data_IF_923780836368
#
_entry.id   IF_923780836368
#
_cell.length_a   1.000
_cell.length_b   1.000
_cell.length_c   1.000
_cell.angle_alpha   90.00
_cell.angle_beta   90.00
_cell.angle_gamma   90.00
#
_symmetry.space_group_name_H-M   'P 1'
#
loop_
_entity.id
_entity.type
_entity.pdbx_description
1 polymer ?
#
# COMPACT_ATOMS: atom_id res chain seq x y z
N UNK A 1 2.86 4.82 -23.05
CA UNK A 1 3.81 4.21 -22.47
C UNK A 1 3.79 4.05 -21.35
N UNK A 2 3.95 2.94 -20.28
CA UNK A 2 4.07 2.75 -19.10
C UNK A 2 2.25 1.55 -19.02
N UNK A 3 3.18 0.89 -19.26
CA UNK A 3 2.16 -0.97 -18.68
C UNK A 3 3.64 -2.09 -18.06
N UNK A 4 4.68 -1.24 -18.53
CA UNK A 4 5.65 -2.58 -18.26
C UNK A 4 6.50 -2.97 -16.92
N UNK A 5 6.25 -1.81 -16.48
CA UNK A 5 6.55 -1.73 -14.93
C UNK A 5 5.78 -2.52 -13.54
N UNK A 6 4.61 -2.65 -14.21
CA UNK A 6 3.47 -3.38 -13.19
C UNK A 6 3.46 -4.77 -12.67
N UNK A 7 4.49 -5.25 -13.57
CA UNK A 7 4.98 -6.91 -13.86
C UNK A 7 5.81 -7.43 -12.89
N UNK A 8 6.62 -6.29 -12.23
CA UNK A 8 7.85 -6.65 -11.03
C UNK A 8 7.55 -7.64 -10.17
N UNK A 9 7.74 -8.98 -9.58
CA UNK A 9 7.38 -9.95 -8.76
C UNK A 9 8.50 -10.06 -8.06
N UNK A 10 8.45 -9.75 -6.94
CA UNK A 10 9.30 -9.81 -5.55
C UNK A 10 9.16 -10.87 -4.57
N UNK A 11 10.45 -11.48 -4.58
CA UNK A 11 10.61 -12.32 -3.53
C UNK A 11 9.96 -12.28 -1.87
N UNK A 12 9.08 -13.16 -1.25
CA UNK A 12 8.68 -12.53 -0.13
C UNK A 12 8.62 -14.18 0.83
N UNK A 13 9.01 -13.63 1.81
CA UNK A 13 9.06 -15.08 2.87
C UNK A 13 7.96 -15.35 2.81
N UNK A 14 7.52 -16.41 3.68
CA UNK A 14 5.77 -16.80 4.30
C UNK A 14 5.84 -17.82 4.69
N UNK A 15 6.02 -17.77 6.13
CA UNK A 15 7.19 -19.04 6.72
C UNK A 15 8.20 -19.89 6.16
N UNK A 16 8.60 -20.70 6.61
CA UNK A 16 9.73 -21.22 6.04
C UNK A 16 9.68 -21.55 4.33
N UNK A 17 9.18 -20.67 3.29
CA UNK A 17 9.04 -20.43 2.08
C UNK A 17 9.39 -19.20 1.33
N UNK A 18 9.84 -19.32 0.65
CA UNK A 18 9.86 -17.94 -0.62
C UNK A 18 9.62 -18.28 -1.51
N UNK A 19 8.35 -17.13 -1.51
CA UNK A 19 7.43 -17.41 -2.80
C UNK A 19 7.78 -15.92 -3.47
N UNK A 20 7.71 -16.35 -4.87
CA UNK A 20 7.65 -15.21 -5.56
C UNK A 20 6.10 -14.35 -6.17
N UNK A 21 5.62 -13.13 -5.55
CA UNK A 21 4.20 -13.00 -5.82
C UNK A 21 4.58 -11.51 -6.28
N UNK A 22 3.41 -10.62 -7.18
CA UNK A 22 3.30 -9.52 -7.93
C UNK A 22 3.40 -8.63 -6.98
N UNK A 23 4.34 -7.28 -6.95
CA UNK A 23 4.82 -6.08 -6.45
C UNK A 23 3.82 -5.87 -5.59
N UNK A 24 2.51 -5.42 -6.57
CA UNK A 24 1.46 -4.85 -5.84
C UNK A 24 0.58 -5.62 -4.95
N UNK A 25 0.90 -7.45 -5.38
CA UNK A 25 0.11 -7.98 -3.88
C UNK A 25 1.22 -7.88 -2.64
N UNK A 26 2.34 -7.56 -2.36
CA UNK A 26 3.17 -7.40 -1.53
C UNK A 26 3.06 -6.48 -0.80
N UNK A 27 2.81 -5.30 -1.45
CA UNK A 27 3.17 -4.01 -0.65
C UNK A 27 1.44 -4.09 -0.06
N UNK A 28 0.51 -4.35 -0.90
CA UNK A 28 -0.93 -4.42 0.14
C UNK A 28 -0.45 -4.96 0.99
N UNK A 29 -0.18 -6.83 1.43
CA UNK A 29 0.35 -7.31 2.39
C UNK A 29 1.13 -6.73 3.15
N UNK A 30 2.04 -5.70 3.15
CA UNK A 30 3.17 -5.23 4.11
C UNK A 30 2.21 -3.57 4.69
N UNK A 31 1.39 -3.11 3.85
CA UNK A 31 0.29 -2.05 4.80
C UNK A 31 -0.50 -2.88 5.24
N UNK A 32 -1.27 -4.35 5.20
CA UNK A 32 -1.97 -4.81 6.13
C UNK A 32 -1.48 -5.38 7.53
N UNK A 33 -0.27 -5.72 7.43
CA UNK A 33 0.42 -6.32 8.18
C UNK A 33 1.03 -5.05 9.03
N UNK A 34 1.20 -3.79 8.65
CA UNK A 34 1.64 -2.77 9.03
C UNK A 34 0.41 -2.24 10.12
N UNK A 35 -0.69 -2.34 9.37
CA UNK A 35 -2.32 -1.78 10.27
C UNK A 35 -2.29 -2.59 11.22
N UNK A 36 -1.80 -3.66 11.20
CA UNK A 36 -2.63 -4.96 12.40
C UNK A 36 -1.31 -4.50 13.66
N UNK A 37 -0.25 -4.13 13.26
CA UNK A 37 0.73 -3.65 14.09
C UNK A 37 0.23 -2.29 15.12
N UNK A 38 -0.94 -1.55 14.35
CA UNK A 38 -1.30 -0.45 15.29
C UNK A 38 -0.62 0.72 14.49
N UNK A 39 0.01 0.60 12.92
CA UNK A 39 0.02 1.89 12.56
C UNK A 39 -0.78 2.79 11.46
N UNK A 40 -1.53 3.87 11.74
CA UNK A 40 -2.24 4.42 12.44
C UNK A 40 -2.60 4.85 10.44
N UNK A 41 -1.63 5.33 9.96
CA UNK A 41 -1.27 5.74 8.32
C UNK A 41 -1.71 4.26 7.45
N UNK A 42 -1.11 3.48 8.34
CA UNK A 42 -1.45 1.86 6.85
C UNK A 42 -2.60 1.93 6.97
N UNK A 43 -3.61 1.86 8.24
CA UNK A 43 -5.14 1.95 8.64
C UNK A 43 -6.13 2.73 7.74
N UNK A 44 -5.41 3.89 7.76
CA UNK A 44 -6.15 4.98 6.88
C UNK A 44 -5.96 4.81 5.62
N UNK A 45 -5.55 4.27 4.80
CA UNK A 45 -4.94 4.29 3.63
C UNK A 45 -5.85 2.60 3.07
N UNK A 46 -5.88 1.66 4.13
CA UNK A 46 -7.02 0.56 3.47
C UNK A 46 -8.48 0.99 3.98
N UNK A 47 -8.53 2.12 4.93
CA UNK A 47 -9.93 2.76 5.10
C UNK A 47 -10.08 3.45 3.69
N UNK A 48 -9.65 4.18 3.03
CA UNK A 48 -9.64 5.10 2.27
C UNK A 48 -10.39 4.30 1.01
N UNK A 49 -8.87 3.76 0.56
CA UNK A 49 -9.57 2.44 -0.25
C UNK A 49 -10.27 1.47 -0.45
N UNK A 50 -10.74 0.96 0.75
CA UNK A 50 -11.90 0.15 1.23
C UNK A 50 -13.40 1.39 0.95
N UNK A 51 -13.53 2.64 1.39
CA UNK A 51 -14.58 3.72 0.79
C UNK A 51 -14.39 3.91 -0.39
N UNK A 52 -13.36 4.00 -0.70
CA UNK A 52 -13.56 3.87 -2.70
C UNK A 52 -14.20 2.66 -3.45
N UNK A 53 -14.31 1.46 -3.07
CA UNK A 53 -14.76 0.54 -3.49
C UNK A 53 -16.38 0.09 -2.93
N UNK A 54 -16.51 0.61 -1.73
CA UNK A 54 -18.04 0.19 -1.38
C UNK A 54 -18.74 1.54 -2.33
N UNK A 55 -17.67 2.48 -2.18
CA UNK A 55 -18.98 3.76 -2.87
C UNK A 55 -18.12 4.74 -3.97
N UNK A 56 -17.61 4.27 -5.11
CA UNK A 56 -16.90 5.18 -5.69
C UNK A 56 -17.15 6.88 -6.21
N UNK A 57 -18.25 6.95 -6.13
CA UNK A 57 -18.73 8.47 -5.68
C UNK A 57 -18.98 9.30 -4.22
N UNK A 58 -18.52 8.67 -3.38
CA UNK A 58 -18.49 8.43 -2.10
C UNK A 58 -17.29 9.80 -2.14
N UNK A 59 -18.25 11.31 -1.62
CA UNK A 59 -17.22 12.40 -1.40
C UNK A 59 -15.85 12.07 -0.65
N UNK A 60 -14.47 11.51 -1.13
CA UNK A 60 -13.48 11.46 -0.05
C UNK A 60 -13.51 12.97 0.52
N UNK A 61 -13.76 12.97 1.72
CA UNK A 61 -13.83 14.11 2.66
C UNK A 61 -12.17 14.40 2.21
N UNK A 62 -12.05 15.80 1.73
CA UNK A 62 -11.15 16.16 1.19
C UNK A 62 -9.74 15.60 1.84
N UNK A 63 -9.42 14.75 1.35
CA UNK A 63 -7.95 14.67 2.25
C UNK A 63 -6.73 15.68 2.27
N UNK A 64 -6.53 16.18 3.13
CA UNK A 64 -5.30 17.27 2.68
C UNK A 64 -4.40 16.66 2.24
N UNK A 65 -3.35 17.36 1.33
CA UNK A 65 -2.28 16.82 0.22
C UNK A 65 -1.52 16.09 1.53
N UNK A 66 -0.60 15.06 1.44
CA UNK A 66 -0.14 14.49 2.19
C UNK A 66 0.89 15.51 2.52
N UNK A 67 1.18 15.64 3.86
CA UNK A 67 2.26 16.32 4.21
C UNK A 67 4.11 15.88 3.79
N UNK A 68 4.65 16.69 3.56
CA UNK A 68 6.43 16.35 3.19
C UNK A 68 6.57 15.28 3.80
N UNK A 69 6.40 15.25 5.17
CA UNK A 69 6.66 13.92 5.79
C UNK A 69 6.15 12.51 5.42
N UNK A 70 4.96 12.20 5.25
CA UNK A 70 4.25 11.44 4.75
C UNK A 70 4.58 10.90 2.97
N UNK A 71 5.56 11.95 2.86
CA UNK A 71 5.71 11.50 1.00
C UNK A 71 7.47 11.37 1.15
N UNK A 72 7.81 11.64 2.31
CA UNK A 72 9.34 10.79 2.52
C UNK A 72 9.10 9.18 3.20
N UNK A 73 8.11 9.17 4.07
CA UNK A 73 7.84 7.54 4.41
C UNK A 73 7.45 6.70 2.81
N UNK A 74 6.67 7.33 2.01
CA UNK A 74 6.42 6.62 1.17
C UNK A 74 7.70 6.37 0.15
N UNK A 75 8.63 6.88 0.13
CA UNK A 75 9.67 7.18 -1.02
C UNK A 75 11.09 6.25 0.13
N UNK A 76 10.70 6.13 1.04
CA UNK A 76 11.81 5.02 1.81
C UNK A 76 11.21 3.65 1.75
N UNK A 77 9.49 3.57 1.86
CA UNK A 77 9.14 2.28 1.62
C UNK A 77 8.88 1.70 0.18
N UNK A 78 9.06 2.68 -0.59
CA UNK A 78 8.62 2.43 -2.28
C UNK A 78 10.75 2.06 -2.46
N UNK A 79 11.81 2.55 -1.96
CA UNK A 79 13.22 1.62 -2.64
C UNK A 79 14.17 1.26 -1.27
N UNK A 80 12.66 -0.05 -0.72
CA UNK A 80 13.59 -1.42 -0.04
C UNK A 80 12.26 -2.41 -0.55
#
# INVERSE_FOLDING_TARGET
MMLEETHRAIKVSVGDKVVKIPRAKALIRKIFDAALHGDATALKLIMGHLATLVDPNADQPAEAPLSAEEIAILELLSKA
#
